data_IF_907948242617
#
_entry.id   IF_907948242617
#
_cell.length_a   1.000
_cell.length_b   1.000
_cell.length_c   1.000
_cell.angle_alpha   90.00
_cell.angle_beta   90.00
_cell.angle_gamma   90.00
#
_symmetry.space_group_name_H-M   'P 1'
#
loop_
_entity.id
_entity.type
_entity.pdbx_description
1 polymer ?
#
# COMPACT_ATOMS: atom_id res chain seq x y z
N UNK A 1 12.83 16.46 0.87
CA UNK A 1 11.87 15.27 0.00
C UNK A 1 12.33 13.92 0.94
N UNK A 2 11.18 13.80 1.59
CA UNK A 2 11.86 12.64 3.06
C UNK A 2 10.47 11.77 2.71
N UNK A 3 9.33 12.01 2.38
CA UNK A 3 8.17 11.37 1.73
C UNK A 3 8.38 10.56 0.45
N UNK A 4 8.64 10.44 -0.39
CA UNK A 4 8.79 10.11 -1.55
C UNK A 4 9.92 8.66 -1.32
N UNK A 5 10.31 8.32 -0.24
CA UNK A 5 11.52 7.03 -0.26
C UNK A 5 10.14 6.01 0.91
N UNK A 6 9.04 6.23 1.03
CA UNK A 6 8.28 5.57 1.82
C UNK A 6 7.57 4.37 0.64
N UNK A 7 7.31 2.93 0.74
CA UNK A 7 7.51 1.59 -0.05
C UNK A 7 5.91 1.88 -0.78
N UNK A 8 5.15 2.46 0.35
CA UNK A 8 3.85 2.99 0.10
C UNK A 8 3.44 3.51 -1.05
N UNK A 9 4.40 4.80 -1.61
CA UNK A 9 4.23 5.65 -2.57
C UNK A 9 4.48 4.72 -4.19
N UNK A 10 5.57 4.21 -3.90
CA UNK A 10 5.88 3.46 -4.94
C UNK A 10 5.28 2.24 -5.56
N UNK A 11 4.64 1.32 -4.62
CA UNK A 11 3.34 0.48 -4.38
C UNK A 11 2.16 1.00 -5.22
N UNK A 12 1.98 2.30 -4.85
CA UNK A 12 0.81 3.24 -5.35
C UNK A 12 1.01 3.86 -7.01
N UNK A 13 2.19 3.73 -7.14
CA UNK A 13 2.58 4.73 -8.49
C UNK A 13 2.26 3.47 -9.59
N UNK A 14 3.37 2.42 -9.11
CA UNK A 14 3.02 0.73 -9.65
C UNK A 14 1.57 0.20 -9.79
N UNK A 15 0.58 0.49 -9.16
CA UNK A 15 -0.49 -0.26 -9.21
C UNK A 15 -1.47 1.08 -10.71
N UNK A 16 -1.50 2.32 -9.86
CA UNK A 16 -2.19 3.21 -10.93
C UNK A 16 -1.60 3.13 -12.09
N UNK A 17 -0.44 2.70 -12.75
CA UNK A 17 0.54 2.78 -13.98
C UNK A 17 -0.53 2.13 -15.04
N UNK A 18 -0.39 0.65 -14.64
CA UNK A 18 -1.59 -0.28 -15.61
C UNK A 18 -2.91 0.09 -15.70
N UNK A 19 -3.78 0.89 -14.78
CA UNK A 19 -4.96 1.07 -14.84
C UNK A 19 -5.06 2.62 -15.68
N UNK A 20 -4.03 3.37 -15.46
CA UNK A 20 -4.13 4.64 -16.52
C UNK A 20 -3.56 3.88 -18.07
N UNK A 21 -2.63 3.15 -17.89
CA UNK A 21 -2.32 2.74 -19.30
C UNK A 21 -3.67 1.89 -20.12
N UNK A 22 -4.29 1.26 -19.19
CA UNK A 22 -5.84 0.76 -19.53
C UNK A 22 -6.51 1.76 -20.19
N UNK A 23 -6.82 2.16 -19.77
CA UNK A 23 -7.57 3.61 -19.88
C UNK A 23 -7.14 4.33 -21.20
N UNK A 24 -5.77 4.59 -21.06
CA UNK A 24 -5.17 5.36 -22.42
C UNK A 24 -5.62 4.62 -23.57
N UNK A 25 -5.27 3.29 -23.70
CA UNK A 25 -5.24 2.27 -24.85
C UNK A 25 -6.35 1.12 -25.02
N UNK A 26 -7.16 1.17 -23.80
CA UNK A 26 -8.65 0.88 -24.22
C UNK A 26 -9.46 0.73 -25.40
N UNK A 27 -9.24 1.91 -25.79
CA UNK A 27 -10.60 2.20 -26.64
C UNK A 27 -11.94 2.16 -26.34
N UNK A 28 -13.00 1.11 -27.33
CA UNK A 28 -13.97 0.73 -26.49
C UNK A 28 -13.93 -0.76 -26.19
N UNK A 29 -12.34 -1.54 -25.82
CA UNK A 29 -13.09 -2.52 -24.69
C UNK A 29 -13.33 -2.24 -23.52
N UNK A 30 -14.41 -2.88 -23.10
CA UNK A 30 -15.15 -3.11 -21.71
C UNK A 30 -14.53 -3.39 -20.87
N UNK A 31 -14.06 -3.47 -19.36
CA UNK A 31 -13.32 -3.80 -18.37
C UNK A 31 -13.94 -4.91 -18.35
N UNK A 32 -13.31 -6.24 -18.27
CA UNK A 32 -13.82 -7.44 -17.82
C UNK A 32 -13.71 -7.42 -16.57
N UNK A 33 -14.28 -8.35 -15.67
CA UNK A 33 -14.43 -8.89 -14.22
C UNK A 33 -13.18 -8.95 -13.64
N UNK A 34 -12.57 -9.27 -14.10
CA UNK A 34 -11.05 -9.56 -13.58
C UNK A 34 -9.92 -8.18 -13.51
N UNK A 35 -10.90 -7.11 -14.48
CA UNK A 35 -10.57 -5.59 -14.03
C UNK A 35 -10.97 -5.12 -12.74
N UNK A 36 -11.55 -5.51 -12.16
CA UNK A 36 -12.49 -5.08 -11.00
C UNK A 36 -11.68 -5.82 -10.04
N UNK A 37 -11.92 -7.12 -9.87
CA UNK A 37 -11.58 -7.99 -9.36
C UNK A 37 -9.88 -7.11 -8.91
N UNK A 38 -9.20 -6.71 -9.71
CA UNK A 38 -7.66 -6.21 -9.74
C UNK A 38 -7.97 -4.82 -8.70
N UNK A 39 -9.33 -4.24 -9.02
CA UNK A 39 -9.17 -2.81 -9.02
C UNK A 39 -9.55 -2.77 -7.11
N UNK A 40 -10.32 -4.12 -6.86
CA UNK A 40 -10.69 -4.28 -5.19
C UNK A 40 -9.38 -4.69 -4.78
N UNK A 41 -8.50 -5.55 -5.23
CA UNK A 41 -7.72 -5.58 -4.07
C UNK A 41 -6.91 -4.60 -3.89
N UNK A 42 -6.03 -3.75 -5.22
CA UNK A 42 -5.64 -2.60 -5.11
C UNK A 42 -6.05 -1.96 -3.81
N UNK A 43 -7.38 -1.27 -3.89
CA UNK A 43 -8.25 -0.88 -2.97
C UNK A 43 -7.93 -1.17 -1.47
N UNK A 44 -8.43 -2.40 -1.54
CA UNK A 44 -8.33 -2.86 0.20
C UNK A 44 -6.86 -3.11 0.15
N UNK A 45 -5.69 -3.74 -0.30
CA UNK A 45 -4.63 -3.33 0.06
C UNK A 45 -4.08 -1.94 0.66
N UNK A 46 -4.60 -1.17 -0.50
CA UNK A 46 -4.22 0.55 -0.14
C UNK A 46 -4.89 0.88 1.02
N UNK A 47 -5.64 0.58 1.43
CA UNK A 47 -6.44 0.87 2.70
C UNK A 47 -5.88 0.46 4.08
N UNK A 48 -5.18 -1.08 4.17
CA UNK A 48 -4.58 -1.65 5.03
C UNK A 48 -3.37 -1.54 5.27
N UNK A 49 -2.46 -0.96 4.50
CA UNK A 49 -0.96 0.06 4.05
C UNK A 49 -1.20 1.29 4.59
N UNK A 50 -2.47 2.00 4.50
CA UNK A 50 -2.93 3.07 5.36
C UNK A 50 -3.09 3.26 6.55
N UNK A 51 -3.91 2.35 7.07
CA UNK A 51 -4.19 1.75 8.34
C UNK A 51 -2.91 1.32 9.21
N UNK A 52 -1.97 0.61 8.79
CA UNK A 52 -0.45 0.43 9.05
C UNK A 52 0.59 1.57 9.60
N UNK A 53 0.24 2.28 8.34
CA UNK A 53 1.29 3.66 8.50
C UNK A 53 0.62 4.77 9.40
N UNK A 54 -1.07 4.70 9.71
CA UNK A 54 -1.11 5.49 10.34
C UNK A 54 -1.05 5.24 11.91
N UNK A 55 -0.42 4.35 12.45
CA UNK A 55 -0.27 3.26 13.41
C UNK A 55 1.06 4.31 13.96
N UNK A 56 2.38 4.14 12.34
CA UNK A 56 3.67 5.09 12.65
C UNK A 56 4.01 6.20 12.88
N UNK A 57 2.53 6.69 12.16
CA UNK A 57 2.23 8.25 12.47
C UNK A 57 1.81 8.63 13.73
N UNK A 58 0.45 7.92 14.34
CA UNK A 58 0.45 8.02 15.42
C UNK A 58 1.54 8.06 16.74
N UNK A 59 2.20 6.88 16.53
CA UNK A 59 3.44 6.68 17.69
C UNK A 59 4.41 7.55 16.65
N UNK A 60 4.32 8.65 16.18
CA UNK A 60 5.98 9.65 15.59
C UNK A 60 7.43 8.71 15.81
N UNK A 61 6.70 7.58 15.06
CA UNK A 61 8.20 6.61 14.52
C UNK A 61 8.03 6.40 13.13
N UNK A 62 9.25 5.75 12.69
CA UNK A 62 9.10 5.78 11.18
C UNK A 62 9.07 4.85 10.19
N UNK A 63 8.04 4.27 9.49
CA UNK A 63 7.92 3.35 8.98
C UNK A 63 9.29 2.47 8.24
N UNK A 64 10.28 3.53 7.66
CA UNK A 64 11.14 3.13 6.68
C UNK A 64 12.17 2.95 7.84
N UNK A 65 12.82 0.85 7.40
CA UNK A 65 13.15 0.26 7.87
C UNK A 65 15.06 0.40 8.06
N UNK A 66 15.24 1.78 7.24
CA UNK A 66 16.38 2.09 7.38
C UNK A 66 16.81 3.24 8.26
N UNK A 67 15.82 3.76 8.68
CA UNK A 67 16.01 4.42 10.68
C UNK A 67 15.69 3.60 11.00
N UNK A 68 16.83 4.26 12.49
CA UNK A 68 16.14 3.63 13.43
C UNK A 68 15.07 4.44 14.06
N UNK A 69 14.42 3.25 14.62
CA UNK A 69 13.08 3.22 15.06
C UNK A 69 12.87 4.20 16.84
N UNK A 70 11.91 4.93 16.51
CA UNK A 70 12.13 5.89 17.80
C UNK A 70 11.48 4.93 18.72
N UNK A 71 10.54 4.32 18.43
CA UNK A 71 9.74 3.51 19.75
C UNK A 71 8.88 2.26 18.63
N UNK A 72 8.89 0.83 19.27
CA UNK A 72 8.76 -0.01 18.99
C UNK A 72 6.97 -0.22 18.87
N UNK A 73 6.06 -0.09 17.65
CA UNK A 73 4.73 -0.41 17.66
C UNK A 73 3.90 -1.54 17.96
N UNK A 74 3.36 -1.89 18.81
CA UNK A 74 2.68 -3.15 19.42
C UNK A 74 1.19 -2.93 19.67
N UNK A 75 0.55 -1.84 18.72
CA UNK A 75 -0.54 -1.62 19.11
C UNK A 75 -1.50 -2.05 17.49
N UNK A 76 -2.72 -1.86 17.65
CA UNK A 76 -3.41 -2.29 16.14
C UNK A 76 -3.26 -3.41 15.39
N UNK A 77 -2.75 -3.71 14.16
CA UNK A 77 -2.49 -4.53 13.01
C UNK A 77 -1.13 -5.02 13.85
N UNK A 78 -0.10 -4.42 14.25
CA UNK A 78 1.08 -4.96 14.84
C UNK A 78 1.50 -6.08 16.29
N UNK A 79 -0.46 -5.74 16.60
CA UNK A 79 -0.37 -7.03 17.61
C UNK A 79 -0.73 -8.14 17.24
N UNK A 80 -0.91 -8.33 16.05
CA UNK A 80 -1.09 -9.64 15.27
C UNK A 80 -0.15 -10.22 14.78
N UNK A 81 0.81 -9.29 14.07
CA UNK A 81 2.60 -9.31 13.21
C UNK A 81 2.88 -8.46 13.74
N UNK A 82 3.93 -8.56 13.81
CA UNK A 82 4.97 -7.62 13.59
C UNK A 82 5.48 -6.69 12.22
N UNK A 83 4.87 -7.92 10.85
CA UNK A 83 5.12 -7.27 10.01
C UNK A 83 3.27 -6.82 9.27
N UNK A 84 2.93 -6.66 9.60
CA UNK A 84 1.16 -6.63 9.08
C UNK A 84 1.77 -5.34 7.63
N UNK A 85 2.35 -4.93 7.18
CA UNK A 85 2.81 -4.01 6.26
C UNK A 85 2.78 -5.01 4.97
N UNK A 86 3.56 -5.63 5.48
CA UNK A 86 3.77 -6.91 4.13
C UNK A 86 3.00 -7.92 3.71
N UNK A 87 1.60 -8.02 4.40
CA UNK A 87 0.43 -8.57 3.77
C UNK A 87 -0.32 -7.43 2.43
N UNK A 88 -0.03 -6.04 2.71
CA UNK A 88 -0.83 -5.30 1.59
C UNK A 88 0.34 -5.18 0.61
N UNK A 89 1.60 -5.76 0.67
CA UNK A 89 2.72 -5.83 -0.47
C UNK A 89 2.38 -7.25 -1.19
N UNK A 90 1.99 -8.00 -0.39
CA UNK A 90 2.03 -9.63 -0.87
C UNK A 90 1.18 -9.56 -2.10
N UNK A 91 1.72 -10.25 -3.06
CA UNK A 91 0.68 -10.47 -4.31
C UNK A 91 1.49 -11.75 -4.96
N UNK A 92 0.31 -12.38 -4.65
CA UNK A 92 0.28 -13.51 -5.21
C UNK A 92 0.52 -13.73 -6.64
#
# INVERSE_FOLDING_TARGET
MRFLKLPFIYWLLLNCIPFIGFELHSGNIKPGVFFYLGALTIITSGIWLFFCLYFFIKHNTSPNPHQTPRQLVTTGPYKISRNPMYLGFLRY
#
